data_IF_974843519818
#
_entry.id   IF_974843519818
#
_cell.length_a   1.000
_cell.length_b   1.000
_cell.length_c   1.000
_cell.angle_alpha   90.00
_cell.angle_beta   90.00
_cell.angle_gamma   90.00
#
_symmetry.space_group_name_H-M   'P 1'
#
loop_
_entity.id
_entity.type
_entity.pdbx_description
1 polymer ?
#
# COMPACT_ATOMS: atom_id res chain seq x y z
N UNK A 1 32.45 -3.36 -2.27
CA UNK A 1 31.00 -3.50 -1.38
C UNK A 1 30.30 -2.12 -2.14
N UNK A 2 29.56 -2.71 -2.57
CA UNK A 2 28.71 -1.07 -3.20
C UNK A 2 28.46 -0.26 -2.59
N UNK A 3 28.26 0.66 -2.26
CA UNK A 3 27.74 1.99 -1.23
C UNK A 3 26.22 2.32 -1.52
N UNK A 4 25.23 1.32 -1.23
CA UNK A 4 23.81 1.46 -1.28
C UNK A 4 23.88 3.25 -0.95
N UNK A 5 23.14 3.80 -1.84
CA UNK A 5 22.39 5.31 -1.69
C UNK A 5 21.98 5.59 -0.18
N UNK A 6 21.89 6.32 0.56
CA UNK A 6 21.30 7.37 1.51
C UNK A 6 19.83 6.77 1.45
N UNK A 7 18.90 7.30 0.20
CA UNK A 7 18.06 7.21 -0.40
C UNK A 7 16.98 5.65 -0.44
N UNK A 8 17.96 4.89 -0.78
CA UNK A 8 17.81 3.37 -0.59
C UNK A 8 17.96 2.59 0.50
N UNK A 9 18.79 2.95 1.45
CA UNK A 9 18.94 2.86 2.95
C UNK A 9 17.65 3.15 3.84
N UNK A 10 17.30 4.21 3.47
CA UNK A 10 15.95 4.73 4.55
C UNK A 10 14.74 4.05 3.84
N UNK A 11 15.17 3.50 2.01
CA UNK A 11 13.75 3.10 1.81
C UNK A 11 13.47 1.43 2.05
N UNK A 12 15.13 1.06 2.83
CA UNK A 12 15.01 -0.07 3.51
C UNK A 12 14.52 -0.03 4.45
N UNK A 13 14.83 0.31 5.29
CA UNK A 13 14.28 0.80 6.45
C UNK A 13 12.96 0.89 6.78
N UNK A 14 12.18 1.87 5.83
CA UNK A 14 10.99 1.89 5.52
C UNK A 14 9.65 0.61 5.43
N UNK A 15 10.90 -0.12 4.18
CA UNK A 15 10.21 -1.03 4.11
C UNK A 15 9.77 -2.35 5.56
N UNK A 16 11.07 -2.63 6.29
CA UNK A 16 11.10 -3.25 7.25
C UNK A 16 10.25 -2.83 8.21
N UNK A 17 10.28 -1.10 8.39
CA UNK A 17 9.32 -0.75 9.38
C UNK A 17 7.88 -1.14 9.04
N UNK A 18 7.31 -1.03 7.69
CA UNK A 18 5.71 -1.21 7.50
C UNK A 18 5.40 -2.77 7.57
N UNK A 19 6.23 -3.79 7.01
CA UNK A 19 6.31 -5.05 7.39
C UNK A 19 5.87 -5.54 8.88
N UNK A 20 6.83 -5.20 10.09
CA UNK A 20 6.89 -4.90 10.92
C UNK A 20 5.38 -4.65 11.74
N UNK A 21 5.08 -3.35 11.13
CA UNK A 21 3.53 -2.35 11.80
C UNK A 21 2.55 -3.53 11.26
N UNK A 22 2.74 -4.10 9.92
CA UNK A 22 1.36 -4.95 9.16
C UNK A 22 1.70 -6.58 10.09
N UNK A 23 2.50 -6.42 10.40
CA UNK A 23 2.13 -7.83 11.66
C UNK A 23 1.89 -7.66 12.26
N UNK A 24 2.04 -6.62 12.87
CA UNK A 24 1.51 -6.05 14.50
C UNK A 24 -0.27 -5.90 14.03
N UNK A 25 -0.47 -5.17 13.35
CA UNK A 25 -1.92 -4.83 12.64
C UNK A 25 -2.74 -6.68 13.10
N UNK A 26 -1.77 -7.41 12.48
CA UNK A 26 -2.85 -9.28 11.91
C UNK A 26 -2.77 -9.89 13.50
N UNK A 27 -2.10 -9.51 14.16
CA UNK A 27 -1.98 -10.15 15.58
C UNK A 27 -3.29 -9.28 16.29
N UNK A 28 -2.72 -7.92 16.28
CA UNK A 28 -3.87 -7.31 17.09
C UNK A 28 -5.34 -7.47 16.41
N UNK A 29 -5.64 -7.74 15.36
CA UNK A 29 -7.03 -7.82 14.54
C UNK A 29 -7.51 -9.25 15.27
N UNK A 30 -6.67 -10.42 15.10
CA UNK A 30 -6.60 -11.87 15.40
C UNK A 30 -7.21 -11.81 17.00
N UNK A 31 -6.38 -10.94 17.97
CA UNK A 31 -6.57 -11.13 19.14
C UNK A 31 -7.76 -10.00 19.57
N UNK A 32 -8.43 -9.09 18.51
CA UNK A 32 -9.61 -8.52 18.91
C UNK A 32 -10.70 -9.00 18.29
N UNK A 33 -10.84 -9.97 17.43
CA UNK A 33 -11.65 -11.34 17.22
C UNK A 33 -12.00 -12.37 18.19
N UNK A 34 -11.03 -12.94 18.62
CA UNK A 34 -11.04 -13.93 20.24
C UNK A 34 -11.87 -13.61 20.71
N UNK A 35 -11.13 -11.92 21.70
CA UNK A 35 -12.21 -11.45 22.48
C UNK A 35 -13.42 -11.29 22.78
N UNK A 36 -13.97 -10.71 21.12
CA UNK A 36 -15.64 -10.31 20.80
C UNK A 36 -15.86 -11.53 20.67
N UNK A 37 -15.65 -12.09 20.42
CA UNK A 37 -16.27 -13.68 19.98
C UNK A 37 -16.36 -14.32 22.05
N UNK A 38 -15.62 -14.65 22.55
CA UNK A 38 -15.49 -14.55 23.90
C UNK A 38 -17.16 -13.56 24.63
N UNK A 39 -16.65 -12.46 24.26
CA UNK A 39 -18.05 -12.29 25.17
C UNK A 39 -19.33 -12.35 24.38
N UNK A 40 -19.43 -12.47 22.72
CA UNK A 40 -20.53 -12.71 22.27
C UNK A 40 -21.08 -14.01 22.48
N UNK A 41 -20.36 -15.07 22.85
CA UNK A 41 -20.65 -16.54 23.96
C UNK A 41 -21.26 -16.33 24.91
N UNK A 42 -20.76 -15.46 25.75
CA UNK A 42 -21.04 -15.56 27.28
C UNK A 42 -22.37 -14.55 26.77
N UNK A 43 -22.17 -13.47 26.09
CA UNK A 43 -24.00 -12.46 26.24
C UNK A 43 -24.47 -13.90 26.08
N UNK A 44 -24.61 -14.32 24.98
CA UNK A 44 -25.64 -15.67 23.98
C UNK A 44 -25.88 -16.61 25.32
N UNK A 45 -25.03 -16.93 25.74
CA UNK A 45 -25.80 -18.12 27.04
C UNK A 45 -26.17 -17.05 28.16
N UNK A 46 -26.11 -16.12 28.67
CA UNK A 46 -27.24 -15.55 29.46
C UNK A 46 -28.98 -15.17 28.44
N UNK A 47 -28.48 -14.55 27.34
CA UNK A 47 -29.81 -14.25 26.54
C UNK A 47 -30.96 -15.83 26.62
N UNK A 48 -29.96 -17.14 26.17
CA UNK A 48 -30.31 -18.22 25.82
C UNK A 48 -31.27 -18.72 27.59
N UNK A 49 -30.34 -18.84 28.83
CA UNK A 49 -31.36 -18.78 29.84
C UNK A 49 -31.90 -17.58 30.15
N UNK A 50 -32.24 -16.12 29.76
CA UNK A 50 -33.43 -15.62 30.17
C UNK A 50 -34.53 -15.73 29.61
N UNK A 51 -34.15 -16.01 28.20
CA UNK A 51 -35.83 -16.96 27.56
C UNK A 51 -36.02 -17.96 28.30
N UNK A 52 -35.33 -18.92 28.20
CA UNK A 52 -35.49 -20.71 29.23
C UNK A 52 -36.53 -20.13 30.30
N UNK A 53 -35.93 -19.26 31.25
CA UNK A 53 -36.32 -18.72 32.57
C UNK A 53 -37.65 -18.45 32.07
N UNK A 54 -37.83 -17.29 31.15
CA UNK A 54 -39.10 -16.49 31.24
C UNK A 54 -40.19 -17.61 30.64
N UNK A 55 -39.93 -18.26 29.57
CA UNK A 55 -41.09 -19.62 29.01
C UNK A 55 -41.30 -20.63 30.47
N UNK A 56 -40.43 -21.51 31.11
CA UNK A 56 -40.49 -21.91 31.99
C UNK A 56 -41.53 -21.16 33.24
N UNK A 57 -41.53 -19.75 33.50
CA UNK A 57 -42.19 -18.89 34.35
C UNK A 57 -43.08 -18.63 34.13
N UNK A 58 -43.52 -18.20 32.44
CA UNK A 58 -44.73 -18.55 32.20
C UNK A 58 -45.88 -19.80 32.23
N UNK A 59 -44.65 -20.81 32.24
CA UNK A 59 -45.52 -22.24 31.91
C UNK A 59 -46.04 -22.31 33.67
N UNK A 60 -45.14 -21.86 34.47
CA UNK A 60 -45.50 -22.39 36.08
C UNK A 60 -46.41 -20.85 36.41
N UNK A 61 -46.91 -19.60 35.78
CA UNK A 61 -47.94 -19.16 36.07
C UNK A 61 -49.20 -19.81 35.45
N UNK A 62 -49.30 -20.67 34.15
CA UNK A 62 -50.31 -21.28 33.64
C UNK A 62 -50.55 -21.91 34.71
N UNK A 63 -49.99 -23.06 35.44
CA UNK A 63 -50.22 -24.15 36.09
C UNK A 63 -50.70 -23.87 37.40
N UNK A 64 -50.32 -22.37 37.76
CA UNK A 64 -50.78 -21.78 39.46
C UNK A 64 -52.04 -21.68 39.08
N UNK A 65 -52.55 -20.46 37.99
CA UNK A 65 -54.00 -20.42 37.62
C UNK A 65 -54.96 -21.43 37.51
N UNK A 66 -54.26 -23.02 37.18
CA UNK A 66 -55.68 -23.87 36.46
C UNK A 66 -55.55 -24.62 38.30
N UNK A 67 -54.53 -24.33 38.98
CA UNK A 67 -54.89 -24.86 40.14
C UNK A 67 -55.79 -24.46 40.94
N UNK A 68 -55.76 -22.77 41.10
CA UNK A 68 -56.45 -22.02 41.66
C UNK A 68 -58.28 -21.69 40.99
N UNK A 69 -58.36 -22.20 39.87
CA UNK A 69 -59.57 -22.65 39.32
C UNK A 69 -60.39 -23.70 39.60
N UNK A 70 -58.96 -24.81 39.52
CA UNK A 70 -59.70 -26.42 40.25
C UNK A 70 -59.98 -25.83 41.81
N UNK A 71 -59.89 -25.39 42.29
CA UNK A 71 -59.85 -24.99 43.90
C UNK A 71 -61.56 -24.12 44.09
N UNK A 72 -61.75 -23.29 43.04
CA UNK A 72 -62.99 -22.46 42.99
C UNK A 72 -64.14 -23.64 42.44
N UNK A 73 -63.62 -24.37 41.14
CA UNK A 73 -65.13 -25.42 40.69
C UNK A 73 -64.93 -26.35 42.26
N UNK A 74 -64.14 -26.66 42.97
CA UNK A 74 -64.17 -27.79 44.18
C UNK A 74 -65.29 -27.27 45.27
N UNK A 75 -65.33 -25.52 45.45
CA UNK A 75 -66.09 -24.47 46.47
C UNK A 75 -66.89 -24.63 45.72
N UNK A 76 -67.35 -24.50 44.34
CA UNK A 76 -68.86 -24.19 44.33
C UNK A 76 -69.49 -25.55 43.72
N UNK A 77 -68.94 -26.57 43.39
CA UNK A 77 -69.02 -27.97 42.81
C UNK A 77 -70.58 -29.03 44.47
N UNK A 78 -71.36 -29.69 44.01
CA UNK A 78 -72.49 -29.72 44.53
C UNK A 78 -71.82 -31.26 45.39
N UNK A 79 -72.16 -31.87 46.18
CA UNK A 79 -72.20 -32.62 47.34
C UNK A 79 -71.45 -34.18 46.36
N UNK A 80 -72.09 -34.71 45.10
CA UNK A 80 -72.16 -35.54 44.63
C UNK A 80 -71.15 -35.63 43.44
N UNK A 81 -70.51 -34.59 43.29
CA UNK A 81 -69.41 -34.33 42.29
C UNK A 81 -68.11 -33.51 43.23
N UNK A 82 -67.73 -33.43 44.05
CA UNK A 82 -67.35 -33.30 44.68
C UNK A 82 -65.64 -34.48 44.67
N UNK A 83 -65.65 -35.35 44.44
CA UNK A 83 -64.98 -35.93 44.57
C UNK A 83 -64.19 -35.72 42.81
N UNK A 84 -65.00 -35.56 42.28
CA UNK A 84 -63.96 -35.06 40.63
C UNK A 84 -63.68 -34.04 40.60
N UNK A 85 -63.97 -32.75 41.53
CA UNK A 85 -63.71 -31.72 41.40
C UNK A 85 -62.22 -32.26 42.09
N UNK A 86 -62.05 -32.79 43.39
CA UNK A 86 -61.09 -32.94 44.04
C UNK A 86 -59.55 -34.05 43.34
N UNK A 87 -60.42 -35.12 42.30
CA UNK A 87 -59.26 -35.15 41.34
C UNK A 87 -58.86 -34.60 40.61
N UNK A 88 -59.44 -33.46 39.55
CA UNK A 88 -59.09 -32.00 39.06
C UNK A 88 -58.30 -30.88 39.67
N UNK A 89 -58.34 -31.22 41.11
CA UNK A 89 -57.26 -30.15 42.02
C UNK A 89 -55.70 -31.30 41.93
N UNK A 90 -55.88 -32.55 42.32
CA UNK A 90 -54.28 -33.10 42.34
C UNK A 90 -53.98 -33.22 40.93
N UNK A 91 -54.34 -33.68 39.93
CA UNK A 91 -54.12 -33.18 38.67
C UNK A 91 -53.70 -31.90 38.50
N UNK A 92 -54.00 -30.78 38.54
CA UNK A 92 -53.37 -29.46 38.28
C UNK A 92 -52.26 -29.18 39.19
N UNK A 93 -52.52 -30.07 40.50
CA UNK A 93 -51.37 -29.82 41.63
C UNK A 93 -49.85 -30.63 40.88
N UNK A 94 -50.08 -31.80 40.76
CA UNK A 94 -48.89 -32.16 39.68
C UNK A 94 -48.49 -31.46 38.90
N UNK A 95 -49.10 -31.11 37.74
CA UNK A 95 -49.07 -30.07 37.00
C UNK A 95 -48.06 -29.01 37.53
N UNK A 96 -48.80 -28.35 38.57
CA UNK A 96 -47.75 -27.19 39.39
C UNK A 96 -46.45 -27.65 39.47
N UNK A 97 -46.73 -28.61 40.21
CA UNK A 97 -45.08 -29.47 40.73
C UNK A 97 -43.90 -29.60 39.62
N UNK A 98 -44.63 -29.89 38.66
CA UNK A 98 -43.85 -30.26 37.66
C UNK A 98 -43.34 -28.99 36.74
N UNK A 99 -44.25 -28.03 36.65
CA UNK A 99 -43.85 -26.99 36.31
C UNK A 99 -43.05 -25.62 37.06
N UNK A 100 -42.95 -26.14 38.44
CA UNK A 100 -42.18 -25.55 39.19
C UNK A 100 -40.52 -26.03 39.35
N UNK A 101 -40.93 -27.54 39.39
CA UNK A 101 -39.48 -28.05 39.04
C UNK A 101 -38.91 -27.83 37.66
N UNK A 102 -39.29 -27.67 36.50
CA UNK A 102 -38.63 -27.22 35.59
C UNK A 102 -38.36 -25.78 35.54
N UNK A 103 -38.97 -24.91 36.15
CA UNK A 103 -38.90 -23.33 36.20
C UNK A 103 -37.27 -23.57 37.02
N UNK A 104 -37.19 -23.68 38.42
CA UNK A 104 -36.39 -24.13 39.05
C UNK A 104 -34.85 -24.55 38.57
N UNK A 105 -35.41 -25.73 37.79
CA UNK A 105 -33.87 -26.68 36.55
C UNK A 105 -33.31 -25.16 35.59
N UNK A 106 -34.17 -24.87 35.06
CA UNK A 106 -33.62 -23.46 34.06
C UNK A 106 -33.34 -22.50 34.54
N UNK A 107 -33.99 -21.50 36.16
CA UNK A 107 -33.17 -20.70 36.90
C UNK A 107 -31.47 -21.27 37.64
N UNK A 108 -31.12 -22.80 37.90
CA UNK A 108 -30.30 -23.32 38.21
C UNK A 108 -29.21 -23.38 37.24
N UNK A 109 -29.53 -23.18 36.17
CA UNK A 109 -28.48 -23.04 34.77
C UNK A 109 -27.25 -21.54 35.13
N UNK A 110 -26.13 -22.29 35.00
CA UNK A 110 -25.08 -21.46 35.42
C UNK A 110 -25.06 -20.41 33.90
N UNK A 111 -24.46 -19.17 34.28
CA UNK A 111 -23.99 -18.29 33.12
C UNK A 111 -23.15 -17.18 33.69
N UNK A 112 -22.69 -16.64 32.86
CA UNK A 112 -21.30 -16.18 33.08
C UNK A 112 -22.27 -14.82 34.43
N UNK A 113 -21.78 -14.20 35.36
CA UNK A 113 -22.16 -12.89 36.17
C UNK A 113 -22.36 -11.82 35.48
N UNK A 114 -22.98 -10.76 35.82
CA UNK A 114 -23.04 -9.75 35.34
C UNK A 114 -21.38 -8.46 35.34
N UNK A 115 -21.01 -8.95 36.14
CA UNK A 115 -19.49 -8.26 36.45
C UNK A 115 -18.61 -9.43 35.59
N UNK A 116 -18.73 -10.44 35.05
CA UNK A 116 -17.75 -11.07 34.14
C UNK A 116 -17.91 -10.97 33.02
N UNK A 117 -19.31 -10.91 32.78
CA UNK A 117 -19.49 -10.45 31.31
C UNK A 117 -19.17 -8.89 31.10
N UNK A 118 -19.09 -7.78 32.28
CA UNK A 118 -18.73 -6.48 32.03
C UNK A 118 -17.35 -6.47 31.61
N UNK A 119 -16.40 -7.37 32.39
CA UNK A 119 -15.57 -7.64 31.90
C UNK A 119 -14.84 -8.21 30.83
N UNK A 120 -15.55 -9.08 30.31
CA UNK A 120 -15.20 -9.36 28.81
C UNK A 120 -15.46 -8.33 27.86
N UNK A 121 -16.53 -7.80 27.98
CA UNK A 121 -16.97 -6.77 26.64
C UNK A 121 -16.04 -5.52 27.19
N UNK A 122 -15.31 -5.17 28.35
CA UNK A 122 -14.24 -4.14 28.32
C UNK A 122 -12.86 -4.56 27.60
N UNK A 123 -12.90 -5.92 27.87
CA UNK A 123 -11.47 -6.49 27.26
C UNK A 123 -11.55 -6.26 25.79
N UNK A 124 -12.77 -6.54 25.14
CA UNK A 124 -13.37 -6.54 23.52
C UNK A 124 -13.38 -5.16 23.43
N UNK A 125 -13.91 -4.23 23.91
CA UNK A 125 -13.83 -2.83 23.40
C UNK A 125 -12.17 -2.54 23.21
N UNK A 126 -11.49 -2.93 24.13
CA UNK A 126 -9.84 -2.64 24.84
C UNK A 126 -9.12 -2.79 23.29
N UNK A 127 -9.54 -4.09 23.10
CA UNK A 127 -8.72 -4.82 22.09
C UNK A 127 -9.39 -4.58 20.45
N UNK A 128 -10.52 -3.98 20.41
CA UNK A 128 -10.71 -3.09 19.22
C UNK A 128 -10.16 -1.63 18.97
N UNK A 129 -10.19 -1.21 19.90
CA UNK A 129 -8.85 0.10 20.00
C UNK A 129 -7.93 -0.21 19.88
N UNK A 130 -6.98 -0.98 20.59
CA UNK A 130 -5.95 -1.56 19.82
C UNK A 130 -5.43 -2.35 18.40
N UNK A 131 -6.38 -3.09 18.10
CA UNK A 131 -6.49 -3.14 16.51
C UNK A 131 -6.81 -1.58 15.20
N UNK A 132 -7.46 -0.75 16.10
CA UNK A 132 -7.60 0.59 15.11
C UNK A 132 -6.11 1.17 15.11
N UNK A 133 -5.95 1.27 16.43
CA UNK A 133 -4.23 1.90 16.11
C UNK A 133 -3.71 1.23 15.94
N UNK A 134 -3.05 0.10 16.10
CA UNK A 134 -2.11 -0.60 15.14
C UNK A 134 -3.06 -0.93 13.30
N UNK A 135 -3.80 -0.48 12.99
CA UNK A 135 -4.27 -0.40 11.81
C UNK A 135 -3.63 0.89 11.62
N UNK A 136 -4.07 1.94 12.23
CA UNK A 136 -3.25 3.56 11.70
C UNK A 136 -1.82 3.60 11.48
N UNK A 137 -1.39 3.14 12.52
CA UNK A 137 0.37 2.75 12.33
C UNK A 137 0.69 2.27 11.12
N UNK A 138 0.36 0.83 10.48
CA UNK A 138 1.01 0.31 9.89
C UNK A 138 0.00 1.06 8.50
N UNK A 139 -0.95 1.34 8.34
CA UNK A 139 -1.46 2.48 7.21
C UNK A 139 -0.34 3.90 6.91
N UNK A 140 0.23 4.21 8.20
CA UNK A 140 1.12 4.92 8.11
C UNK A 140 2.24 4.95 7.40
N UNK A 141 3.26 3.50 8.29
CA UNK A 141 4.23 2.93 8.00
C UNK A 141 4.00 2.84 6.06
N UNK A 142 3.12 2.42 6.03
CA UNK A 142 3.16 1.96 4.25
C UNK A 142 3.50 3.57 3.74
N UNK A 143 3.02 4.39 4.08
CA UNK A 143 2.87 6.05 3.48
C UNK A 143 4.52 6.38 3.54
N UNK A 144 4.80 6.20 4.28
CA UNK A 144 6.45 6.66 4.71
C UNK A 144 7.24 5.63 3.72
N UNK A 145 6.89 4.49 3.13
CA UNK A 145 7.78 3.46 2.18
C UNK A 145 7.41 4.60 0.65
N UNK A 146 6.40 4.49 0.30
CA UNK A 146 5.80 5.24 -0.19
C UNK A 146 6.50 6.60 -0.86
N UNK A 147 6.75 7.23 0.37
CA UNK A 147 7.84 8.98 0.43
C UNK A 147 8.86 8.59 -0.59
N UNK A 148 9.70 7.51 0.87
CA UNK A 148 11.18 7.06 0.60
C UNK A 148 11.10 6.36 -1.26
N UNK A 149 10.40 5.64 -1.62
CA UNK A 149 10.20 5.36 -3.51
C UNK A 149 10.36 6.61 -4.03
N UNK A 150 9.39 7.73 -3.72
CA UNK A 150 9.11 9.00 -4.67
C UNK A 150 10.58 9.63 -4.61
N UNK A 151 11.39 9.65 -3.46
CA UNK A 151 12.55 10.39 -3.34
C UNK A 151 13.09 9.73 -3.97
N UNK A 152 13.76 8.61 -4.05
CA UNK A 152 14.31 7.58 -5.34
C UNK A 152 13.78 7.82 -6.56
N UNK A 153 12.89 7.60 -7.04
CA UNK A 153 12.24 8.24 -8.08
C UNK A 153 12.68 9.57 -8.35
N UNK A 154 12.19 10.96 -8.11
CA UNK A 154 12.64 12.30 -8.41
C UNK A 154 14.62 12.53 -8.51
N UNK A 155 15.08 11.78 -7.57
CA UNK A 155 16.44 11.41 -7.60
C UNK A 155 16.99 11.13 -8.41
N UNK A 156 16.39 10.21 -8.94
CA UNK A 156 17.08 9.05 -10.39
C UNK A 156 16.73 9.65 -11.83
N UNK A 157 15.35 10.91 -11.92
CA UNK A 157 14.93 11.45 -12.77
C UNK A 157 15.71 13.12 -12.91
N UNK A 158 16.45 13.27 -12.15
CA UNK A 158 17.36 14.47 -11.97
C UNK A 158 18.45 14.22 -12.56
N UNK A 159 19.28 13.01 -11.90
CA UNK A 159 20.59 12.34 -12.69
C UNK A 159 19.97 12.23 -13.66
N UNK A 160 19.30 11.68 -14.31
CA UNK A 160 18.54 11.42 -15.83
C UNK A 160 18.76 12.88 -16.37
N UNK A 161 18.56 13.59 -16.28
CA UNK A 161 18.60 15.00 -16.85
C UNK A 161 20.04 15.72 -16.73
N UNK A 162 20.95 15.47 -15.62
CA UNK A 162 22.37 15.92 -15.78
C UNK A 162 22.72 15.22 -16.66
N UNK A 163 22.52 13.32 -16.68
CA UNK A 163 23.31 12.58 -18.10
C UNK A 163 22.80 13.50 -19.22
N UNK A 164 22.12 13.68 -19.59
CA UNK A 164 21.80 14.64 -20.66
C UNK A 164 21.89 15.42 -21.17
N UNK A 165 22.30 16.53 -19.78
CA UNK A 165 23.26 17.93 -20.08
C UNK A 165 24.80 17.25 -20.32
N UNK A 166 25.32 16.59 -20.13
CA UNK A 166 26.76 16.21 -19.87
C UNK A 166 27.07 15.35 -21.27
N UNK A 167 26.19 14.66 -21.44
CA UNK A 167 26.26 13.80 -22.74
C UNK A 167 26.52 15.07 -23.84
N UNK A 168 25.38 15.56 -23.85
CA UNK A 168 25.30 17.27 -25.00
C UNK A 168 26.11 17.75 -25.15
N UNK A 169 27.29 18.40 -24.12
CA UNK A 169 28.24 19.28 -23.83
C UNK A 169 29.81 18.49 -23.86
N UNK A 170 29.58 17.24 -23.79
CA UNK A 170 30.51 16.15 -24.08
C UNK A 170 31.01 15.72 -25.84
N UNK A 171 29.97 16.11 -26.67
CA UNK A 171 29.35 16.42 -27.73
C UNK A 171 30.11 17.30 -28.62
N UNK A 172 29.28 18.26 -27.79
CA UNK A 172 29.95 19.61 -28.17
C UNK A 172 31.26 19.59 -28.12
N UNK A 173 32.02 19.70 -27.07
CA UNK A 173 33.25 19.72 -26.98
C UNK A 173 34.37 18.75 -28.14
N UNK A 174 33.30 17.51 -28.12
CA UNK A 174 34.69 16.44 -29.23
C UNK A 174 34.21 16.96 -30.80
N UNK A 175 33.29 17.84 -31.04
CA UNK A 175 32.86 18.61 -32.67
C UNK A 175 34.21 20.08 -32.20
N UNK A 176 34.33 20.83 -31.10
CA UNK A 176 35.05 21.88 -31.00
C UNK A 176 36.53 20.90 -30.96
N UNK A 177 36.78 20.52 -30.26
CA UNK A 177 38.27 19.84 -30.46
C UNK A 177 38.41 19.38 -32.07
N UNK A 178 37.57 18.50 -32.90
CA UNK A 178 37.91 18.18 -34.05
C UNK A 178 37.86 19.24 -34.80
N UNK A 179 37.21 20.64 -34.72
CA UNK A 179 37.26 22.08 -35.08
C UNK A 179 38.96 22.13 -35.06
N UNK A 180 39.34 22.76 -33.98
CA UNK A 180 40.41 23.38 -32.93
C UNK A 180 41.82 22.24 -34.04
N UNK A 181 41.66 20.98 -33.82
CA UNK A 181 42.55 20.30 -34.15
C UNK A 181 42.74 19.90 -36.17
N UNK A 182 41.68 20.29 -37.18
CA UNK A 182 41.55 20.64 -37.83
C UNK A 182 42.71 22.23 -38.55
N UNK A 183 42.18 23.09 -37.51
CA UNK A 183 42.83 24.45 -37.40
C UNK A 183 44.64 24.01 -37.35
N UNK A 184 44.65 23.54 -36.53
CA UNK A 184 46.15 23.57 -35.60
C UNK A 184 46.81 23.09 -37.27
N UNK A 185 46.21 21.72 -37.45
CA UNK A 185 47.24 21.02 -38.62
C UNK A 185 47.06 21.67 -39.91
N UNK A 186 45.94 22.70 -40.28
CA UNK A 186 46.19 23.38 -41.24
C UNK A 186 46.91 25.00 -41.51
N UNK A 187 47.06 24.87 -40.01
CA UNK A 187 48.09 25.83 -39.48
C UNK A 187 49.16 25.50 -39.87
N UNK A 188 49.85 24.38 -39.33
CA UNK A 188 51.14 23.81 -39.28
C UNK A 188 51.51 23.25 -41.16
N UNK A 189 50.42 23.24 -41.83
CA UNK A 189 50.84 23.43 -43.45
C UNK A 189 51.35 24.65 -43.93
N UNK A 190 51.04 25.43 -43.19
CA UNK A 190 51.23 27.01 -43.68
C UNK A 190 52.31 27.60 -43.02
N UNK A 191 52.90 27.08 -42.06
CA UNK A 191 54.33 27.43 -41.69
C UNK A 191 55.29 26.53 -41.86
N UNK A 192 55.23 25.41 -42.42
CA UNK A 192 55.84 24.52 -42.96
C UNK A 192 56.38 25.33 -44.39
N UNK A 193 55.56 25.48 -45.08
CA UNK A 193 55.75 26.14 -46.51
C UNK A 193 56.09 27.71 -46.28
N UNK A 194 56.05 27.98 -45.38
CA UNK A 194 56.61 29.45 -45.26
C UNK A 194 58.31 29.51 -44.32
N UNK A 195 58.63 28.14 -43.52
CA UNK A 195 59.56 27.67 -43.77
C UNK A 195 60.58 27.78 -44.52
N UNK A 196 60.15 26.83 -45.80
CA UNK A 196 60.85 26.39 -46.81
C UNK A 196 60.69 27.76 -47.95
N UNK A 197 59.92 28.72 -47.80
CA UNK A 197 59.96 30.18 -48.38
C UNK A 197 60.89 30.88 -48.16
N UNK A 198 60.92 30.81 -46.58
CA UNK A 198 62.66 31.70 -46.04
C UNK A 198 63.61 31.01 -45.99
N UNK A 199 63.40 29.66 -46.12
CA UNK A 199 64.96 29.00 -46.60
C UNK A 199 65.34 29.62 -48.41
N UNK A 200 64.35 29.44 -48.90
CA UNK A 200 64.76 29.00 -50.49
C UNK A 200 65.01 30.89 -50.83
N UNK A 201 64.68 32.14 -49.66
CA UNK A 201 64.97 33.77 -49.74
C UNK A 201 66.38 33.72 -49.32
N UNK A 202 67.00 33.05 -48.05
CA UNK A 202 68.35 32.75 -47.38
C UNK A 202 69.03 32.87 -48.85
N UNK A 203 68.32 31.66 -49.76
CA UNK A 203 70.24 31.04 -50.49
C UNK A 203 70.12 31.82 -51.76
N UNK A 204 69.12 33.14 -52.19
CA UNK A 204 68.64 34.53 -53.21
C UNK A 204 69.87 34.95 -53.17
N UNK A 205 70.93 35.25 -54.18
CA UNK A 205 71.80 36.51 -54.34
C UNK A 205 71.08 37.28 -55.34
N UNK A 206 69.34 38.25 -55.49
CA UNK A 206 69.08 39.00 -56.33
C UNK A 206 68.88 39.76 -55.27
N UNK A 207 68.81 41.54 -55.99
CA UNK A 207 68.54 43.05 -55.69
C UNK A 207 67.81 43.28 -54.42
N UNK A 208 67.04 42.33 -53.77
CA UNK A 208 65.81 42.73 -53.44
C UNK A 208 65.58 41.75 -52.33
N UNK A 209 66.40 40.28 -52.49
CA UNK A 209 66.43 39.24 -51.35
C UNK A 209 66.48 39.59 -50.53
N UNK A 210 67.09 40.47 -49.60
CA UNK A 210 66.76 40.52 -47.74
C UNK A 210 65.56 41.37 -47.60
N UNK A 211 64.71 42.09 -48.46
CA UNK A 211 63.33 42.98 -47.96
C UNK A 211 62.53 41.47 -48.08
N UNK A 212 62.74 40.36 -49.26
CA UNK A 212 61.87 39.98 -49.06
C UNK A 212 61.81 38.85 -48.00
N UNK A 213 63.22 38.50 -47.44
CA UNK A 213 63.54 37.66 -46.53
C UNK A 213 63.28 38.15 -45.24
N UNK A 214 63.37 39.30 -44.85
CA UNK A 214 62.52 40.06 -43.87
C UNK A 214 60.89 39.91 -43.67
N UNK A 215 60.98 40.70 -44.43
CA UNK A 215 59.26 39.88 -44.92
C UNK A 215 58.38 38.80 -44.14
N UNK A 216 59.06 37.84 -44.85
CA UNK A 216 58.87 36.32 -44.98
C UNK A 216 59.01 35.63 -43.31
N UNK A 217 59.46 35.98 -42.86
CA UNK A 217 60.37 36.08 -41.66
C UNK A 217 59.65 36.39 -40.79
N UNK A 218 59.09 37.58 -40.77
CA UNK A 218 57.75 38.36 -40.13
C UNK A 218 56.63 37.68 -39.92
N UNK A 219 56.42 37.42 -41.42
CA UNK A 219 55.04 36.26 -41.58
C UNK A 219 54.86 35.02 -40.81
N UNK A 220 56.14 34.77 -41.16
CA UNK A 220 56.11 33.05 -40.38
C UNK A 220 55.80 32.92 -39.02
N UNK A 221 56.75 34.52 -38.74
CA UNK A 221 56.72 34.76 -37.06
C UNK A 221 55.21 34.53 -36.65
N UNK A 222 54.56 35.47 -37.21
CA UNK A 222 53.08 35.74 -36.93
C UNK A 222 52.44 34.18 -37.14
N UNK A 223 52.45 33.54 -37.70
CA UNK A 223 52.41 32.64 -38.11
C UNK A 223 52.14 31.09 -37.25
N UNK A 224 53.81 30.69 -36.59
CA UNK A 224 54.17 30.72 -36.03
C UNK A 224 53.33 31.23 -34.45
N UNK A 225 52.80 32.06 -34.36
CA UNK A 225 52.15 32.11 -33.22
C UNK A 225 51.05 31.93 -33.20
N UNK A 226 49.99 32.49 -34.28
CA UNK A 226 48.80 31.66 -34.20
C UNK A 226 48.62 30.61 -34.04
N UNK A 227 49.41 29.45 -34.36
CA UNK A 227 49.46 28.15 -34.40
C UNK A 227 50.10 27.55 -32.70
N UNK A 228 50.54 28.53 -32.12
CA UNK A 228 50.90 27.90 -30.75
C UNK A 228 49.32 28.76 -30.42
N UNK A 229 49.19 29.28 -30.23
CA UNK A 229 47.41 29.58 -29.67
C UNK A 229 46.70 28.97 -30.29
N UNK A 230 46.68 28.30 -31.20
CA UNK A 230 45.52 27.42 -31.89
C UNK A 230 45.73 25.83 -31.26
N UNK A 231 47.06 25.67 -30.57
CA UNK A 231 47.47 24.70 -29.93
C UNK A 231 47.29 24.34 -28.09
N UNK A 232 47.56 25.78 -28.05
CA UNK A 232 46.67 25.81 -26.70
C UNK A 232 45.49 25.90 -26.86
N UNK A 233 44.93 26.49 -27.42
CA UNK A 233 43.20 26.21 -27.29
C UNK A 233 42.41 24.83 -27.64
N UNK A 234 43.35 23.72 -28.39
CA UNK A 234 42.81 22.92 -28.56
C UNK A 234 43.07 21.56 -27.11
N UNK A 235 44.55 21.83 -26.34
CA UNK A 235 44.60 21.53 -25.58
C UNK A 235 43.91 22.12 -24.29
N UNK A 236 43.32 23.16 -24.25
CA UNK A 236 42.38 23.64 -23.22
C UNK A 236 41.16 23.13 -23.44
N UNK A 237 40.49 22.44 -24.62
CA UNK A 237 38.99 21.81 -24.91
C UNK A 237 39.54 20.41 -24.35
N UNK A 238 40.74 19.72 -24.71
CA UNK A 238 40.57 18.18 -24.54
C UNK A 238 40.62 18.38 -22.55
N UNK A 239 41.11 19.23 -21.92
CA UNK A 239 40.99 19.21 -20.60
C UNK A 239 39.55 19.53 -19.91
N UNK A 240 39.23 20.32 -20.59
CA UNK A 240 37.51 20.31 -19.94
C UNK A 240 36.36 19.45 -20.76
N UNK A 241 36.60 18.76 -21.78
CA UNK A 241 36.23 17.04 -22.26
C UNK A 241 36.19 15.86 -21.12
N UNK A 242 37.88 15.85 -20.74
CA UNK A 242 38.32 14.81 -19.68
C UNK A 242 37.66 15.18 -18.38
N UNK A 243 37.00 16.37 -18.05
CA UNK A 243 36.30 16.84 -17.18
C UNK A 243 35.14 16.77 -16.79
N UNK A 244 34.72 16.84 -18.14
CA UNK A 244 33.34 16.08 -18.40
C UNK A 244 32.84 14.38 -18.40
N UNK A 245 34.00 14.13 -19.28
CA UNK A 245 33.48 12.10 -18.89
C UNK A 245 33.73 12.07 -17.79
N UNK A 246 34.89 12.52 -16.92
CA UNK A 246 35.02 12.30 -15.23
C UNK A 246 33.82 12.39 -14.51
N UNK A 247 32.87 13.57 -15.09
CA UNK A 247 31.72 13.89 -14.25
C UNK A 247 30.64 13.26 -14.33
N UNK A 248 30.62 12.56 -15.63
CA UNK A 248 29.56 11.36 -16.57
C UNK A 248 29.86 10.36 -15.86
N UNK A 249 31.13 9.82 -15.80
CA UNK A 249 31.49 8.36 -15.24
C UNK A 249 30.88 8.46 -13.75
N UNK A 250 30.96 9.34 -12.87
CA UNK A 250 30.67 9.47 -11.45
C UNK A 250 29.17 9.44 -11.25
N UNK A 251 28.43 10.02 -12.24
CA UNK A 251 27.48 10.04 -11.97
C UNK A 251 26.83 9.16 -12.47
N UNK A 252 27.25 7.87 -13.57
CA UNK A 252 26.74 6.44 -14.10
C UNK A 252 26.89 5.54 -13.20
N UNK A 253 28.75 5.95 -12.48
CA UNK A 253 28.62 5.01 -11.72
C UNK A 253 27.66 4.84 -10.42
N UNK A 254 27.05 5.83 -10.02
CA UNK A 254 26.02 6.20 -9.15
C UNK A 254 24.89 5.86 -9.10
N UNK A 255 24.51 5.86 -10.67
CA UNK A 255 22.93 5.07 -10.90
C UNK A 255 23.15 3.93 -11.27
N UNK A 256 24.12 3.09 -11.35
CA UNK A 256 24.75 1.79 -11.70
C UNK A 256 25.41 0.78 -10.41
N UNK A 257 24.51 0.82 -9.27
CA UNK A 257 25.64 0.09 -8.14
C UNK A 257 24.98 -1.30 -8.44
N UNK A 258 24.17 -1.53 -9.17
CA UNK A 258 23.58 -3.10 -9.79
C UNK A 258 22.79 -2.80 -10.86
N UNK A 259 23.24 -3.40 -12.17
CA UNK A 259 22.56 -2.90 -13.75
C UNK A 259 21.37 -2.90 -13.62
N UNK A 260 20.79 -2.07 -13.42
CA UNK A 260 19.23 -2.07 -14.04
C UNK A 260 19.54 -1.58 -15.60
N UNK A 261 19.53 -2.61 -16.38
CA UNK A 261 19.21 -2.48 -17.78
C UNK A 261 17.40 -1.76 -18.02
N UNK A 262 17.83 -1.12 -19.09
CA UNK A 262 16.53 -0.51 -19.95
C UNK A 262 15.24 -1.47 -19.30
N UNK A 263 15.00 -2.82 -20.06
CA UNK A 263 13.95 -3.82 -19.09
C UNK A 263 13.54 -3.66 -17.95
N UNK A 264 14.59 -3.01 -16.83
CA UNK A 264 14.01 -2.96 -15.83
C UNK A 264 13.22 -1.54 -15.52
N UNK A 265 13.66 -0.03 -16.38
CA UNK A 265 12.84 0.83 -16.33
C UNK A 265 11.74 0.72 -16.85
N UNK A 266 11.69 -0.17 -18.14
CA UNK A 266 10.50 -0.54 -18.66
C UNK A 266 9.96 -1.45 -17.49
N UNK A 267 10.56 -2.10 -16.83
CA UNK A 267 9.25 -3.14 -15.70
C UNK A 267 8.92 -2.19 -14.63
N UNK A 268 9.87 -0.97 -14.03
CA UNK A 268 9.48 -0.12 -12.86
C UNK A 268 8.16 1.05 -13.77
N UNK A 269 8.35 0.85 -14.94
CA UNK A 269 6.94 1.43 -15.18
C UNK A 269 5.66 0.54 -15.34
N UNK A 270 6.02 -0.60 -16.13
CA UNK A 270 5.11 -1.58 -15.55
C UNK A 270 4.39 -2.02 -14.64
N UNK A 271 5.36 -2.01 -13.47
CA UNK A 271 4.66 -2.17 -12.26
C UNK A 271 4.35 -0.69 -11.59
N UNK A 272 4.52 0.20 -12.18
CA UNK A 272 4.07 1.50 -11.78
C UNK A 272 2.43 1.51 -12.54
N UNK A 273 2.25 1.24 -13.82
CA UNK A 273 0.78 0.77 -14.24
C UNK A 273 -0.27 -0.52 -13.43
N UNK A 274 0.72 -1.68 -12.75
CA UNK A 274 0.11 -2.82 -12.49
C UNK A 274 -0.30 -2.14 -11.38
N UNK A 275 0.25 -1.63 -10.47
CA UNK A 275 -0.14 -0.80 -8.81
C UNK A 275 -1.22 -0.50 -9.19
N UNK A 276 -0.97 0.65 -10.23
CA UNK A 276 -2.51 1.70 -10.48
C UNK A 276 -3.94 0.64 -10.74
N UNK A 277 -3.08 -0.24 -11.35
CA UNK A 277 -4.25 -1.56 -12.23
C UNK A 277 -5.01 -2.05 -10.69
N UNK A 278 -4.06 -2.53 -9.55
CA UNK A 278 -4.26 -2.98 -8.54
C UNK A 278 -5.00 -2.34 -7.34
N UNK A 279 -4.66 -0.65 -7.22
CA UNK A 279 -5.74 -0.12 -6.95
C UNK A 279 -6.97 0.57 -7.07
N UNK A 280 -6.71 0.09 -8.49
CA UNK A 280 -8.08 0.33 -9.05
C UNK A 280 -9.06 -0.78 -9.09
N UNK A 281 -8.39 -1.92 -8.58
CA UNK A 281 -9.16 -3.26 -8.43
C UNK A 281 -9.34 -3.32 -7.11
N UNK A 282 -8.66 -2.89 -6.09
CA UNK A 282 -9.29 -2.92 -4.69
C UNK A 282 -10.05 -1.83 -4.47
N UNK A 283 -10.34 -1.25 -4.86
CA UNK A 283 -11.30 0.00 -5.06
C UNK A 283 -13.00 -0.71 -5.42
N UNK A 284 -12.91 -1.40 -6.75
CA UNK A 284 -13.70 -2.13 -7.21
C UNK A 284 -14.05 -3.10 -6.52
N UNK A 285 -13.64 -4.04 -5.68
CA UNK A 285 -13.89 -5.09 -4.95
C UNK A 285 -14.58 -4.28 -3.54
N UNK A 286 -14.37 -2.90 -2.82
CA UNK A 286 -14.14 -2.02 -1.80
C UNK A 286 -15.89 -2.01 -2.45
N UNK A 287 -15.93 -1.60 -3.19
CA UNK A 287 -17.57 -1.06 -4.05
C UNK A 287 -18.17 -2.04 -3.77
N UNK A 288 -17.83 -3.17 -4.53
CA UNK A 288 -19.09 -4.61 -4.40
C UNK A 288 -19.23 -4.83 -3.55
N UNK A 289 -18.14 -5.15 -2.31
CA UNK A 289 -18.38 -5.39 -1.66
C UNK A 289 -19.53 -4.97 -0.05
N UNK A 290 -19.51 -3.41 -0.60
CA UNK A 290 -20.63 -2.79 0.15
C UNK A 290 -21.81 -2.95 -0.49
N UNK A 291 -22.01 -2.91 -1.73
CA UNK A 291 -23.32 -3.78 -2.43
C UNK A 291 -23.83 -4.74 -2.17
N UNK A 292 -23.32 -5.67 -2.17
CA UNK A 292 -23.36 -7.01 -1.45
C UNK A 292 -23.81 -7.05 0.09
N UNK A 293 -22.80 -6.04 0.75
CA UNK A 293 -23.44 -6.02 2.18
C UNK A 293 -25.16 -5.11 2.45
N UNK A 294 -25.33 -4.65 1.19
CA UNK A 294 -26.44 -3.68 1.34
C UNK A 294 -27.62 -4.65 0.62
N UNK A 295 -27.39 -5.32 -0.20
CA UNK A 295 -28.69 -6.67 -0.74
C UNK A 295 -28.86 -7.69 0.33
N UNK A 296 -27.50 -7.82 1.11
CA UNK A 296 -27.93 -9.13 2.17
C UNK A 296 -28.41 -8.23 3.37
N UNK A 297 -28.47 -7.14 3.37
CA UNK A 297 -29.57 -6.41 4.39
C UNK A 297 -30.72 -6.42 4.09
N UNK A 298 -31.08 -6.01 2.69
CA UNK A 298 -32.29 -6.09 1.88
C UNK A 298 -33.00 -7.25 2.36
N UNK A 299 -32.15 -8.36 1.62
CA UNK A 299 -32.81 -9.97 1.69
C UNK A 299 -33.44 -10.14 3.08
N UNK A 300 -32.80 -10.10 4.52
CA UNK A 300 -32.77 -10.05 5.49
C UNK A 300 -33.77 -9.22 6.07
N UNK A 301 -34.37 -8.19 5.63
CA UNK A 301 -35.25 -7.02 5.81
C UNK A 301 -36.63 -7.78 5.29
N UNK A 302 -36.53 -8.41 4.18
CA UNK A 302 -37.53 -9.24 2.90
C UNK A 302 -37.62 -10.54 4.29
N UNK A 303 -37.15 -10.79 4.60
CA UNK A 303 -37.08 -12.22 5.26
C UNK A 303 -37.91 -12.14 6.33
N UNK A 304 -37.67 -11.44 7.29
CA UNK A 304 -38.42 -10.50 8.37
C UNK A 304 -39.74 -9.96 7.74
N UNK A 305 -39.90 -9.18 7.29
CA UNK A 305 -41.31 -9.09 6.73
C UNK A 305 -42.43 -9.39 5.72
N UNK A 306 -41.83 -11.16 5.64
CA UNK A 306 -42.88 -11.85 4.60
C UNK A 306 -43.03 -11.30 3.55
N UNK A 307 -42.20 -11.03 2.66
CA UNK A 307 -42.11 -10.20 1.45
C UNK A 307 -42.63 -11.21 0.34
N UNK A 308 -43.50 -11.43 -1.00
CA UNK A 308 -43.32 -12.38 -1.75
C UNK A 308 -41.95 -12.51 -2.21
N UNK A 309 -42.18 -14.24 -2.54
CA UNK A 309 -40.91 -14.63 -2.63
C UNK A 309 -40.46 -14.81 -4.39
N UNK A 310 -41.28 -13.96 -5.05
CA UNK A 310 -40.30 -13.28 -6.21
C UNK A 310 -39.47 -12.27 -5.68
N UNK A 311 -39.50 -11.65 -4.83
CA UNK A 311 -38.59 -10.62 -4.60
C UNK A 311 -37.47 -10.97 -4.02
N UNK A 312 -37.94 -11.73 -3.01
CA UNK A 312 -36.70 -12.75 -2.38
C UNK A 312 -35.72 -13.41 -3.26
N UNK A 313 -36.28 -14.51 -4.28
CA UNK A 313 -35.44 -14.78 -5.42
C UNK A 313 -34.57 -13.70 -6.34
N UNK A 314 -35.39 -12.68 -6.84
CA UNK A 314 -35.08 -11.48 -7.58
C UNK A 314 -33.66 -11.04 -6.91
N UNK A 315 -33.52 -10.69 -5.31
CA UNK A 315 -32.43 -10.25 -4.19
C UNK A 315 -31.00 -11.62 -3.94
N UNK A 316 -31.44 -12.29 -3.78
CA UNK A 316 -30.79 -13.90 -3.78
C UNK A 316 -30.05 -13.90 -5.18
N UNK A 317 -30.50 -13.78 -6.42
CA UNK A 317 -30.08 -13.97 -7.88
C UNK A 317 -29.03 -12.22 -8.04
N UNK A 318 -29.27 -11.13 -7.91
CA UNK A 318 -28.87 -10.15 -7.15
C UNK A 318 -27.36 -10.78 -6.61
N UNK A 319 -27.29 -11.11 -5.26
CA UNK A 319 -26.29 -11.47 -4.68
C UNK A 319 -25.56 -12.41 -5.40
N UNK A 320 -25.77 -13.56 -6.07
CA UNK A 320 -25.07 -14.35 -6.54
C UNK A 320 -24.46 -13.65 -7.97
N UNK A 321 -24.92 -12.76 -8.38
CA UNK A 321 -24.79 -12.04 -9.37
C UNK A 321 -23.20 -11.35 -8.86
N UNK A 322 -23.18 -10.76 -8.10
CA UNK A 322 -22.16 -9.56 -7.38
C UNK A 322 -21.23 -10.45 -7.03
N UNK A 323 -21.92 -11.49 -6.31
CA UNK A 323 -20.47 -12.79 -5.44
C UNK A 323 -19.88 -13.24 -6.64
N UNK A 324 -19.88 -13.58 -7.76
CA UNK A 324 -19.97 -13.51 -9.14
C UNK A 324 -18.78 -12.93 -9.53
N UNK A 325 -19.32 -11.34 -9.30
CA UNK A 325 -18.54 -10.14 -9.88
C UNK A 325 -17.13 -9.99 -9.24
N UNK A 326 -17.53 -10.46 -7.96
CA UNK A 326 -16.19 -10.08 -6.84
C UNK A 326 -14.89 -11.03 -6.88
N UNK A 327 -15.37 -12.29 -7.44
CA UNK A 327 -14.26 -13.44 -7.45
C UNK A 327 -13.67 -13.63 -8.63
N UNK A 328 -14.11 -12.61 -9.76
CA UNK A 328 -13.30 -12.85 -10.87
C UNK A 328 -12.34 -11.41 -10.61
#
# INVERSE_FOLDING_TARGET
VASQSKAEKDFDAAVKKSEAAKKHYEEAKKKAKEVQKKYDEDQKKTEDKAEAVKKADEELQKANLEVQKAYVEYREAKAKDKASAEQKIKEATQKQEEANKKFNEEQAKVVPEASDLAVTKQKAEEAKKEAEVAKKKSEEAAKEVEVEKNKILEQDAENEKKIDVLQNKVADLEKEIADAEKTVADLEKEVAKLEKDVEGFKESDGEYAEFYLEAAEKDLATKKAELAEAKIKATTKKAELEKAEAELENLLSTLDPEGKTQDELDKETAEAELNKKVEALQNKVAELEEELSKLEDNLKVAETNNVEDYIKEGLEEAIATKQAELEK
#
